data_IF_032138698975
#
_entry.id   IF_032138698975
#
_cell.length_a   1.000
_cell.length_b   1.000
_cell.length_c   1.000
_cell.angle_alpha   90.00
_cell.angle_beta   90.00
_cell.angle_gamma   90.00
#
_symmetry.space_group_name_H-M   'P 1'
#
loop_
_entity.id
_entity.type
_entity.pdbx_description
1 polymer ?
#
# COMPACT_ATOMS: atom_id res chain seq x y z
N UNK A 1 74.31 7.01 1.58
CA UNK A 1 73.09 6.87 0.68
C UNK A 1 72.65 5.50 0.68
N UNK A 2 71.27 5.63 0.23
CA UNK A 2 70.42 4.95 0.67
C UNK A 2 70.03 4.51 2.47
N UNK A 3 68.82 5.15 2.83
CA UNK A 3 67.84 5.07 2.11
C UNK A 3 66.99 4.11 2.10
N UNK A 4 66.00 3.36 2.91
CA UNK A 4 64.88 2.51 2.72
C UNK A 4 64.19 2.82 3.89
N UNK A 5 63.26 3.59 4.51
CA UNK A 5 61.60 4.01 4.94
C UNK A 5 60.53 2.40 5.11
N UNK A 6 60.89 1.79 5.70
CA UNK A 6 59.48 0.68 5.33
C UNK A 6 58.54 1.18 6.34
N UNK A 7 57.35 1.53 5.57
CA UNK A 7 56.13 2.16 5.54
C UNK A 7 55.24 0.40 5.61
N UNK A 8 55.00 0.81 6.99
CA UNK A 8 53.74 -0.73 6.84
C UNK A 8 52.74 -0.47 6.12
N UNK A 9 52.17 -0.61 5.07
CA UNK A 9 51.11 -0.97 4.48
C UNK A 9 49.81 -0.46 4.72
N UNK A 10 49.14 0.43 4.74
CA UNK A 10 47.64 0.54 5.38
C UNK A 10 46.90 -0.43 4.44
N UNK A 11 45.81 -1.13 5.53
CA UNK A 11 45.02 -2.09 4.83
C UNK A 11 43.74 -1.22 5.28
N UNK A 12 43.76 -0.25 4.34
CA UNK A 12 41.87 0.55 4.38
C UNK A 12 41.01 -0.65 4.16
N UNK A 13 40.66 -0.64 5.10
CA UNK A 13 38.80 -2.05 4.72
C UNK A 13 38.20 -1.12 4.15
N UNK A 14 38.10 -0.85 2.57
CA UNK A 14 37.15 -0.46 1.78
C UNK A 14 35.94 -1.04 1.61
N UNK A 15 35.21 -1.08 3.09
CA UNK A 15 34.11 -1.83 2.64
C UNK A 15 32.89 -0.75 1.34
N UNK A 16 33.19 -1.59 -0.08
CA UNK A 16 32.62 -1.15 -1.02
C UNK A 16 31.35 -1.76 -0.78
N UNK A 17 30.67 -0.55 -0.69
CA UNK A 17 29.03 -0.62 -0.37
C UNK A 17 28.53 -0.32 -2.25
N UNK A 18 28.96 -1.80 -3.05
CA UNK A 18 28.85 -1.51 -4.06
C UNK A 18 27.34 -1.87 -4.21
N UNK A 19 26.99 -0.13 -4.86
CA UNK A 19 25.86 0.68 -5.53
C UNK A 19 25.38 -0.62 -6.64
N UNK A 20 24.97 -1.23 -6.92
CA UNK A 20 24.32 -2.16 -8.13
C UNK A 20 22.90 -0.80 -8.05
N UNK A 21 23.50 -0.66 -9.64
CA UNK A 21 22.07 0.07 -10.19
C UNK A 21 21.02 -0.19 -10.81
N UNK A 22 20.43 -1.09 -10.48
CA UNK A 22 19.43 -1.74 -10.71
C UNK A 22 19.00 -2.88 -9.26
N UNK A 23 19.33 -2.88 -8.40
CA UNK A 23 19.47 -3.40 -7.17
C UNK A 23 17.78 -3.04 -6.18
N UNK A 24 17.54 -1.55 -6.31
CA UNK A 24 16.85 -0.88 -5.91
C UNK A 24 15.18 -0.72 -7.02
N UNK A 25 15.21 -0.63 -8.39
CA UNK A 25 14.52 -0.54 -9.06
C UNK A 25 13.07 -1.46 -9.24
N UNK A 26 13.43 -2.85 -8.97
CA UNK A 26 12.81 -4.18 -9.35
C UNK A 26 12.10 -4.15 -7.86
N UNK A 27 12.93 -3.80 -5.75
CA UNK A 27 12.52 -4.25 -5.16
C UNK A 27 11.24 -3.25 -5.05
N UNK A 28 11.96 -1.65 -5.55
CA UNK A 28 10.61 -0.74 -5.80
C UNK A 28 9.10 -0.99 -5.92
N UNK A 29 9.27 -1.47 -7.12
CA UNK A 29 8.55 -1.95 -7.68
C UNK A 29 7.42 -2.94 -7.72
N UNK A 30 8.20 -4.10 -7.04
CA UNK A 30 7.62 -5.20 -5.94
C UNK A 30 6.82 -4.45 -4.75
N UNK A 31 7.59 -3.56 -4.20
CA UNK A 31 6.72 -3.31 -2.79
C UNK A 31 5.81 -2.44 -2.89
N UNK A 32 5.81 -1.52 -3.94
CA UNK A 32 4.50 -0.49 -4.96
C UNK A 32 3.67 -1.60 -5.36
N UNK A 33 4.22 -2.67 -6.37
CA UNK A 33 2.98 -3.38 -6.51
C UNK A 33 2.14 -4.20 -5.13
N UNK A 34 2.57 -4.54 -3.87
CA UNK A 34 2.03 -4.72 -3.10
C UNK A 34 1.09 -3.42 -2.28
N UNK A 35 1.83 -2.73 -2.11
CA UNK A 35 0.91 -2.00 -1.17
C UNK A 35 -0.52 -1.10 -2.69
N UNK A 36 -0.12 -1.63 -4.05
CA UNK A 36 -1.04 -0.41 -4.82
C UNK A 36 -2.34 -2.06 -4.97
N UNK A 37 -2.30 -3.34 -4.59
CA UNK A 37 -2.99 -4.14 -4.32
C UNK A 37 -3.84 -4.09 -3.00
N UNK A 38 -3.11 -3.86 -1.73
CA UNK A 38 -3.52 -3.79 -0.67
C UNK A 38 -4.58 -2.25 -0.57
N UNK A 39 -4.33 -1.22 -1.18
CA UNK A 39 -4.56 0.17 -1.70
C UNK A 39 -5.71 -0.23 -1.98
N UNK A 40 -6.20 -0.84 -3.40
CA UNK A 40 -7.50 -1.57 -3.99
C UNK A 40 -8.53 -2.14 -3.18
N UNK A 41 -7.93 -3.12 -2.66
CA UNK A 41 -8.90 -3.87 -1.27
C UNK A 41 -9.25 -3.08 0.00
N UNK A 42 -8.40 -1.99 0.33
CA UNK A 42 -8.61 -0.98 1.45
C UNK A 42 -9.46 -0.31 1.04
N UNK A 43 -9.67 0.77 -0.24
CA UNK A 43 -10.80 1.18 -0.62
C UNK A 43 -12.12 0.89 -1.18
N UNK A 44 -12.06 -0.68 -1.55
CA UNK A 44 -13.41 -0.75 -1.81
C UNK A 44 -13.84 -1.73 -0.37
N UNK A 45 -12.96 -2.15 0.87
CA UNK A 45 -13.80 -2.43 1.76
C UNK A 45 -14.10 -1.20 2.27
N UNK A 46 -13.74 -0.43 2.60
CA UNK A 46 -14.07 0.65 3.87
C UNK A 46 -14.07 1.87 3.14
N UNK A 47 -13.94 2.47 1.87
CA UNK A 47 -14.32 3.52 1.00
C UNK A 47 -16.12 4.01 1.40
N UNK A 48 -16.95 2.64 1.10
CA UNK A 48 -18.01 3.28 1.47
C UNK A 48 -18.51 3.60 2.63
N UNK A 49 -17.97 2.84 4.00
CA UNK A 49 -18.03 3.21 4.90
C UNK A 49 -17.65 4.66 5.16
N UNK A 50 -16.48 5.11 4.71
CA UNK A 50 -15.72 6.40 5.51
C UNK A 50 -16.54 7.42 4.94
N UNK A 51 -16.89 7.38 3.22
CA UNK A 51 -17.79 7.98 2.69
C UNK A 51 -19.29 8.18 3.63
N UNK A 52 -19.96 7.08 4.42
CA UNK A 52 -21.01 6.97 4.62
C UNK A 52 -21.11 8.25 5.90
N UNK A 53 -20.07 7.90 6.58
CA UNK A 53 -20.04 8.51 8.01
C UNK A 53 -19.40 10.28 7.47
N UNK A 54 -18.72 10.48 6.79
CA UNK A 54 -18.78 12.00 5.92
C UNK A 54 -20.00 12.55 6.21
N UNK A 55 -20.65 11.40 5.02
CA UNK A 55 -22.21 12.35 4.75
C UNK A 55 -23.33 12.63 6.22
N UNK A 56 -22.72 11.16 6.89
CA UNK A 56 -23.82 11.47 8.24
C UNK A 56 -23.60 12.70 8.77
N UNK A 57 -22.32 12.74 9.50
CA UNK A 57 -21.57 13.90 9.56
C UNK A 57 -22.06 15.66 9.25
N UNK A 58 -22.44 15.53 7.77
CA UNK A 58 -22.64 16.65 7.02
C UNK A 58 -24.35 16.64 7.33
N UNK A 59 -24.98 15.75 7.08
CA UNK A 59 -26.32 16.03 7.14
C UNK A 59 -26.41 16.78 9.01
N UNK A 60 -25.72 15.67 10.00
CA UNK A 60 -26.27 16.32 11.07
C UNK A 60 -25.50 17.65 11.40
N UNK A 61 -24.84 18.56 10.55
CA UNK A 61 -24.29 20.13 10.66
C UNK A 61 -25.63 20.66 9.88
N UNK A 62 -26.55 20.12 8.94
CA UNK A 62 -27.36 20.23 8.43
C UNK A 62 -28.89 20.63 9.25
N UNK A 63 -28.74 19.69 10.48
CA UNK A 63 -30.26 19.12 11.02
C UNK A 63 -30.69 18.18 10.32
N UNK A 64 -30.44 17.39 9.42
CA UNK A 64 -30.96 15.95 9.26
C UNK A 64 -30.18 15.21 10.29
N UNK A 65 -31.24 13.91 10.26
CA UNK A 65 -30.48 12.68 10.73
C UNK A 65 -29.68 11.72 9.80
N UNK A 66 -28.45 12.00 10.79
CA UNK A 66 -27.37 11.40 9.65
C UNK A 66 -26.92 9.77 10.08
N UNK A 67 -28.25 8.95 10.81
CA UNK A 67 -28.30 8.14 11.04
C UNK A 67 -28.87 6.49 10.04
N UNK A 68 -29.25 7.59 8.92
CA UNK A 68 -30.20 6.63 8.18
C UNK A 68 -29.34 6.41 7.00
N UNK A 69 -28.45 7.20 6.71
CA UNK A 69 -27.03 6.86 5.86
C UNK A 69 -26.01 6.19 6.43
N UNK A 70 -25.61 5.73 8.03
CA UNK A 70 -24.61 4.84 8.26
C UNK A 70 -25.71 3.67 8.15
N UNK A 71 -27.15 3.33 8.43
CA UNK A 71 -27.90 2.31 8.79
C UNK A 71 -27.82 1.21 6.89
N UNK A 72 -27.78 2.35 5.90
CA UNK A 72 -27.44 1.62 4.44
C UNK A 72 -26.44 1.22 4.31
N UNK A 73 -25.25 1.40 5.10
CA UNK A 73 -23.80 1.22 4.56
C UNK A 73 -23.90 0.08 5.66
N UNK A 74 -24.44 -0.64 6.20
CA UNK A 74 -24.17 -1.63 7.10
C UNK A 74 -24.77 -2.64 6.20
N UNK A 75 -26.00 -2.64 5.69
CA UNK A 75 -26.58 -3.03 4.38
C UNK A 75 -26.16 -3.23 3.24
N UNK A 76 -25.09 -2.16 3.01
CA UNK A 76 -24.18 -2.44 1.11
C UNK A 76 -22.89 -3.06 1.87
N UNK A 77 -22.50 -2.90 2.95
CA UNK A 77 -21.31 -3.80 3.49
C UNK A 77 -21.51 -5.32 3.60
N UNK A 78 -22.64 -6.03 4.03
CA UNK A 78 -23.38 -7.71 4.02
C UNK A 78 -23.21 -7.64 2.80
N UNK A 79 -24.18 -7.30 2.07
CA UNK A 79 -24.01 -7.22 0.34
C UNK A 79 -22.76 -7.38 -0.41
N UNK A 80 -21.50 -6.35 -0.22
CA UNK A 80 -20.55 -6.26 -0.40
C UNK A 80 -19.46 -7.38 -0.48
N UNK A 81 -19.12 -8.06 0.84
CA UNK A 81 -18.67 -9.46 0.77
C UNK A 81 -19.45 -10.28 0.19
N UNK A 82 -20.42 -10.49 -0.31
CA UNK A 82 -20.86 -11.62 -1.15
C UNK A 82 -20.37 -11.08 -2.92
N UNK A 83 -20.39 -9.54 -3.22
CA UNK A 83 -20.38 -9.30 -4.75
C UNK A 83 -18.69 -9.41 -4.71
N UNK A 84 -17.92 -9.15 -3.45
CA UNK A 84 -16.23 -8.92 -3.86
C UNK A 84 -16.05 -10.29 -4.57
N UNK A 85 -16.86 -11.90 -4.11
CA UNK A 85 -16.43 -12.98 -4.38
C UNK A 85 -16.85 -13.00 -6.01
N UNK A 86 -17.34 -12.33 -6.24
CA UNK A 86 -18.57 -12.29 -8.23
C UNK A 86 -17.35 -11.50 -9.09
N UNK A 87 -16.53 -10.76 -8.61
CA UNK A 87 -15.86 -9.92 -9.68
C UNK A 87 -14.85 -10.79 -10.32
N UNK A 88 -14.77 -10.44 -11.21
CA UNK A 88 -13.55 -10.95 -12.43
C UNK A 88 -12.50 -11.02 -11.71
N UNK A 89 -11.98 -12.12 -10.75
CA UNK A 89 -10.45 -11.95 -10.53
C UNK A 89 -9.77 -12.46 -11.58
N UNK A 90 -8.54 -12.52 -11.34
CA UNK A 90 -7.41 -13.14 -12.64
C UNK A 90 -7.66 -14.36 -12.46
N UNK A 91 -8.48 -15.25 -11.71
CA UNK A 91 -8.77 -16.97 -11.74
C UNK A 91 -9.66 -17.29 -12.55
N UNK A 92 -10.19 -15.97 -13.29
CA UNK A 92 -11.45 -15.97 -14.28
C UNK A 92 -10.42 -16.21 -15.44
N UNK A 93 -9.51 -15.64 -16.13
CA UNK A 93 -8.92 -15.83 -17.66
C UNK A 93 -7.86 -16.92 -17.39
N UNK A 94 -7.90 -18.12 -16.57
CA UNK A 94 -7.01 -19.03 -16.86
C UNK A 94 -7.72 -20.60 -17.38
N UNK A 95 -8.86 -20.16 -18.53
CA UNK A 95 -9.22 -21.54 -18.70
C UNK A 95 -8.37 -21.69 -20.43
#
# INVERSE_FOLDING_TARGET
MRNSSNWHLQHSLSNSRQQNRGQGMTEYIIIVALIAIAAIAAVGFFGSTVKAQFVAMGSELLGENGGEAIEAVNEVREAQVESVAAQPTLNNYGN
#
